data_IF_526621124535
#
_entry.id   IF_526621124535
#
_cell.length_a   1.000
_cell.length_b   1.000
_cell.length_c   1.000
_cell.angle_alpha   90.00
_cell.angle_beta   90.00
_cell.angle_gamma   90.00
#
_symmetry.space_group_name_H-M   'P 1'
#
loop_
_entity.id
_entity.type
_entity.pdbx_description
1 polymer ?
#
# COMPACT_ATOMS: atom_id res chain seq x y z
N UNK A 1 4.69 -16.12 4.14
CA UNK A 1 5.22 -15.01 3.17
C UNK A 1 5.83 -14.01 4.00
N UNK A 2 7.14 -13.05 3.55
CA UNK A 2 6.57 -11.30 4.00
C UNK A 2 5.99 -10.83 4.32
N UNK A 3 5.96 -10.23 4.98
CA UNK A 3 4.86 -8.53 5.24
C UNK A 3 5.38 -7.29 5.70
N UNK A 4 4.71 -6.36 5.30
CA UNK A 4 5.62 -5.09 5.26
C UNK A 4 4.01 -4.03 5.57
N UNK A 5 4.44 -3.56 6.80
CA UNK A 5 2.74 -2.48 7.22
C UNK A 5 3.32 -1.40 6.44
N UNK A 6 2.68 0.17 6.25
CA UNK A 6 3.48 1.25 5.72
C UNK A 6 2.11 2.27 6.14
N UNK A 7 2.55 2.91 6.63
CA UNK A 7 1.82 4.29 7.39
C UNK A 7 2.21 5.77 6.48
N UNK A 8 0.91 5.90 5.60
CA UNK A 8 1.02 7.75 4.50
C UNK A 8 0.22 7.96 5.61
N UNK A 9 0.89 9.43 5.15
CA UNK A 9 0.35 10.55 5.98
C UNK A 9 0.20 11.88 5.04
N UNK A 10 -0.63 12.79 5.30
CA UNK A 10 -0.95 14.22 4.14
C UNK A 10 -2.38 13.85 3.96
N UNK A 11 -2.56 14.70 2.26
CA UNK A 11 -3.38 14.61 1.72
C UNK A 11 -4.15 13.67 1.06
N UNK A 12 -3.88 12.42 1.70
CA UNK A 12 -4.13 11.28 0.96
C UNK A 12 -6.18 10.43 1.45
N UNK A 13 -6.97 11.28 1.76
CA UNK A 13 -7.73 11.00 2.23
C UNK A 13 -8.85 11.66 1.27
N UNK A 14 -9.82 11.03 0.62
CA UNK A 14 -10.78 11.56 -0.41
C UNK A 14 -10.37 11.84 -1.77
N UNK A 15 -9.01 11.55 -2.03
CA UNK A 15 -8.20 11.88 -3.34
C UNK A 15 -8.01 10.97 -4.38
N UNK A 16 -8.66 9.01 -3.81
CA UNK A 16 -8.75 8.42 -4.77
C UNK A 16 -7.36 7.02 -4.44
N UNK A 17 -6.45 7.77 -3.52
CA UNK A 17 -5.46 6.87 -2.64
C UNK A 17 -5.55 5.55 -2.43
N UNK A 18 -6.44 4.99 -1.75
CA UNK A 18 -6.66 3.88 -1.75
C UNK A 18 -7.13 2.43 -2.89
N UNK A 19 -7.98 3.08 -4.05
CA UNK A 19 -7.76 2.33 -5.41
C UNK A 19 -6.59 2.85 -6.45
N UNK A 20 -5.70 3.41 -5.53
CA UNK A 20 -4.28 3.11 -6.74
C UNK A 20 -3.36 2.81 -6.17
N UNK A 21 -3.62 2.41 -4.83
CA UNK A 21 -2.51 1.57 -3.54
C UNK A 21 -3.35 0.01 -4.25
N UNK A 22 -4.80 -0.17 -4.17
CA UNK A 22 -5.23 -1.56 -4.76
C UNK A 22 -4.69 -2.65 -6.12
N UNK A 23 -4.90 -0.97 -7.39
CA UNK A 23 -4.26 -1.70 -8.48
C UNK A 23 -2.55 -1.36 -8.45
N UNK A 24 -2.37 -0.69 -7.83
CA UNK A 24 -0.25 -0.89 -7.52
C UNK A 24 0.51 -2.32 -6.67
N UNK A 25 -0.74 -2.88 -6.16
CA UNK A 25 -0.28 -3.60 -5.08
C UNK A 25 -0.72 -4.85 -6.03
N UNK A 26 -2.04 -5.04 -6.89
CA UNK A 26 -2.04 -6.16 -8.04
C UNK A 26 -1.14 -6.51 -8.68
N UNK A 27 -0.46 -5.03 -9.49
CA UNK A 27 -0.04 -5.31 -10.53
C UNK A 27 1.74 -6.14 -9.72
N UNK A 28 1.78 -6.05 -8.66
CA UNK A 28 3.08 -6.68 -8.19
C UNK A 28 2.75 -8.01 -7.49
N UNK A 29 1.64 -8.86 -7.49
CA UNK A 29 1.45 -9.73 -7.12
C UNK A 29 0.90 -10.06 -5.68
N UNK A 30 0.53 -8.90 -4.77
CA UNK A 30 0.31 -8.57 -3.72
C UNK A 30 -0.38 -8.60 -3.17
N UNK A 31 -0.25 -9.45 -1.88
CA UNK A 31 -1.98 -9.38 -1.06
C UNK A 31 -1.85 -8.51 -0.08
N UNK A 32 -3.10 -8.50 0.44
CA UNK A 32 -3.11 -7.63 2.12
C UNK A 32 -4.43 -6.44 2.26
N UNK A 33 -4.28 -5.56 2.71
CA UNK A 33 -5.32 -4.51 3.04
C UNK A 33 -4.65 -2.92 2.93
N UNK A 34 -5.93 -2.06 2.31
CA UNK A 34 -5.62 -0.55 2.15
C UNK A 34 -7.02 -0.12 2.99
N UNK A 35 -6.43 1.26 3.98
CA UNK A 35 -7.98 1.82 4.48
C UNK A 35 -7.14 2.91 5.34
N UNK A 36 -8.23 3.74 5.25
CA UNK A 36 -8.20 5.11 6.20
C UNK A 36 -8.16 4.97 7.76
N UNK A 37 -7.57 5.48 8.15
CA UNK A 37 -8.02 5.60 9.97
C UNK A 37 -7.55 7.42 9.85
N UNK A 38 -7.72 7.68 11.62
CA UNK A 38 -7.79 9.21 11.88
C UNK A 38 -5.96 9.66 11.46
N UNK A 39 -4.92 9.00 11.36
CA UNK A 39 -3.79 9.13 10.95
C UNK A 39 -3.48 9.30 9.21
N UNK A 40 -4.07 8.83 8.92
CA UNK A 40 -4.02 9.02 7.11
C UNK A 40 -4.39 7.57 6.42
N UNK A 41 -3.46 7.27 5.72
CA UNK A 41 -3.45 5.86 5.12
C UNK A 41 -3.07 4.72 5.50
N UNK A 42 -3.39 3.33 5.83
CA UNK A 42 -2.66 2.31 6.35
C UNK A 42 -2.51 1.58 5.31
N UNK A 43 -1.82 0.87 5.09
CA UNK A 43 -1.47 -0.59 3.98
C UNK A 43 -0.79 -2.14 4.19
N UNK A 44 -1.31 -2.83 4.35
CA UNK A 44 -0.39 -3.64 5.15
C UNK A 44 -0.41 -4.86 3.03
N UNK A 45 0.73 -5.38 3.17
CA UNK A 45 1.41 -6.12 1.98
C UNK A 45 1.95 -7.22 2.09
N UNK A 46 1.25 -8.55 1.98
CA UNK A 46 2.55 -9.68 1.34
C UNK A 46 2.59 -9.94 0.42
N UNK A 47 4.01 -10.26 0.33
CA UNK A 47 4.44 -11.47 -1.04
C UNK A 47 6.00 -11.20 -0.81
N UNK A 48 6.53 -11.86 -1.80
CA UNK A 48 8.33 -11.62 -2.06
C UNK A 48 9.06 -10.42 -1.46
N UNK A 49 10.17 -10.62 -1.23
CA UNK A 49 10.71 -9.20 -0.69
C UNK A 49 11.36 -8.51 -2.24
N UNK A 50 10.88 -8.69 -2.95
CA UNK A 50 11.56 -8.08 -4.78
C UNK A 50 10.36 -7.38 -5.05
N UNK A 51 9.12 -7.90 -4.97
CA UNK A 51 7.82 -7.13 -5.12
C UNK A 51 7.33 -6.10 -3.92
N UNK A 52 7.79 -6.49 -2.93
CA UNK A 52 7.52 -5.88 -1.62
C UNK A 52 8.32 -4.31 -1.91
N UNK A 53 9.42 -4.23 -1.99
CA UNK A 53 10.29 -3.17 -1.91
C UNK A 53 10.16 -2.68 -3.07
N UNK A 54 10.17 -2.81 -4.27
CA UNK A 54 9.29 -2.60 -6.10
C UNK A 54 7.92 -1.87 -5.19
N UNK A 55 7.07 -2.03 -4.64
CA UNK A 55 5.76 -1.83 -4.46
C UNK A 55 6.20 -0.03 -3.80
N UNK A 56 6.57 -0.32 -2.52
CA UNK A 56 6.77 0.27 -1.56
C UNK A 56 7.69 1.43 -2.51
N UNK A 57 8.66 1.26 -3.15
CA UNK A 57 9.12 2.37 -4.23
C UNK A 57 8.52 3.30 -5.10
N UNK A 58 7.24 2.57 -5.24
CA UNK A 58 6.50 2.75 -5.84
C UNK A 58 5.17 4.17 -5.46
N UNK A 59 4.72 3.79 -4.07
CA UNK A 59 4.14 4.80 -3.19
C UNK A 59 4.41 6.52 -3.38
N UNK A 60 3.40 7.22 -3.81
CA UNK A 60 3.76 8.27 -3.76
C UNK A 60 4.18 9.02 -2.20
#
# INVERSE_FOLDING_TARGET
>A
MPGKAIRVRGVVQGVGFRPMIWHLARQHGLTGSVWNDGEGVMIHAFGNRQDLDTFIRQIP
#
